data_IF_419112837078
#
_entry.id   IF_419112837078
#
_cell.length_a   1.000
_cell.length_b   1.000
_cell.length_c   1.000
_cell.angle_alpha   90.00
_cell.angle_beta   90.00
_cell.angle_gamma   90.00
#
_symmetry.space_group_name_H-M   'P 1'
#
loop_
_entity.id
_entity.type
_entity.pdbx_description
1 polymer ?
#
# COMPACT_ATOMS: atom_id res chain seq x y z
N UNK A 1 74.58 -49.92 -11.82
CA UNK A 1 73.34 -50.19 -11.00
C UNK A 1 73.90 -48.55 -10.44
N UNK A 2 74.40 -48.35 -9.72
CA UNK A 2 74.49 -46.92 -8.84
C UNK A 2 74.56 -45.32 -9.64
N UNK A 3 74.50 -45.55 -10.70
CA UNK A 3 74.54 -44.08 -11.82
C UNK A 3 73.28 -44.22 -11.98
N UNK A 4 72.27 -45.45 -12.07
CA UNK A 4 70.40 -44.76 -12.62
C UNK A 4 70.15 -44.57 -11.29
N UNK A 5 70.17 -45.02 -10.46
CA UNK A 5 69.72 -45.00 -8.81
C UNK A 5 69.44 -43.40 -8.61
N UNK A 6 70.96 -42.89 -8.56
CA UNK A 6 71.22 -41.38 -8.30
C UNK A 6 70.33 -40.84 -9.34
N UNK A 7 70.24 -40.66 -10.94
CA UNK A 7 69.66 -39.82 -11.84
C UNK A 7 68.16 -39.92 -11.45
N UNK A 8 67.65 -41.22 -10.64
CA UNK A 8 65.75 -40.96 -10.40
C UNK A 8 65.97 -40.40 -8.81
N UNK A 9 67.08 -40.69 -8.19
CA UNK A 9 66.52 -40.02 -6.90
C UNK A 9 66.82 -38.13 -6.83
N UNK A 10 67.09 -37.97 -8.02
CA UNK A 10 67.46 -36.64 -8.43
C UNK A 10 66.14 -36.28 -9.01
N UNK A 11 65.46 -36.81 -10.04
CA UNK A 11 63.84 -36.82 -10.56
C UNK A 11 63.11 -36.77 -9.36
N UNK A 12 63.29 -37.36 -8.40
CA UNK A 12 62.19 -37.34 -7.09
C UNK A 12 62.40 -35.87 -6.14
N UNK A 13 63.60 -35.25 -6.14
CA UNK A 13 63.83 -34.63 -5.05
C UNK A 13 63.24 -33.14 -5.89
N UNK A 14 63.96 -33.30 -7.14
CA UNK A 14 63.31 -31.99 -7.88
C UNK A 14 61.63 -31.92 -8.24
N UNK A 15 61.77 -32.89 -8.43
CA UNK A 15 59.71 -33.10 -8.64
C UNK A 15 59.61 -32.55 -7.08
N UNK A 16 59.80 -32.95 -5.77
CA UNK A 16 59.21 -32.28 -4.64
C UNK A 16 59.48 -30.79 -4.32
N UNK A 17 60.65 -30.28 -4.90
CA UNK A 17 60.60 -28.70 -4.66
C UNK A 17 59.38 -28.61 -5.99
N UNK A 18 60.02 -28.67 -7.15
CA UNK A 18 58.57 -28.09 -8.03
C UNK A 18 57.16 -28.35 -7.67
N UNK A 19 56.42 -29.36 -6.94
CA UNK A 19 55.47 -29.99 -6.69
C UNK A 19 55.02 -28.41 -5.18
N UNK A 20 55.98 -28.12 -4.60
CA UNK A 20 56.46 -27.51 -3.06
C UNK A 20 55.93 -26.10 -3.68
N UNK A 21 56.35 -25.61 -4.68
CA UNK A 21 56.66 -24.04 -5.48
C UNK A 21 55.01 -24.33 -6.11
N UNK A 22 54.51 -24.79 -6.81
CA UNK A 22 53.58 -25.19 -7.62
C UNK A 22 52.20 -24.99 -6.72
N UNK A 23 52.56 -25.89 -5.55
CA UNK A 23 51.09 -25.76 -4.37
C UNK A 23 51.11 -24.30 -3.63
N UNK A 24 52.26 -23.77 -3.44
CA UNK A 24 52.11 -22.45 -3.49
C UNK A 24 51.72 -21.30 -3.70
N UNK A 25 51.82 -21.53 -5.32
CA UNK A 25 51.51 -20.76 -6.26
C UNK A 25 49.92 -20.56 -6.57
N UNK A 26 49.16 -21.98 -6.26
CA UNK A 26 47.91 -21.88 -6.45
C UNK A 26 47.13 -21.72 -5.08
N UNK A 27 47.96 -21.93 -3.89
CA UNK A 27 47.42 -21.22 -2.59
C UNK A 27 47.23 -19.55 -2.53
N UNK A 28 48.31 -18.98 -3.46
CA UNK A 28 48.55 -17.75 -3.82
C UNK A 28 47.22 -17.41 -4.16
N UNK A 29 47.38 -18.24 -5.48
CA UNK A 29 46.19 -17.48 -6.53
C UNK A 29 45.03 -17.24 -6.20
N UNK A 30 44.46 -18.67 -5.20
CA UNK A 30 42.92 -18.64 -4.55
C UNK A 30 42.80 -17.58 -3.35
N UNK A 31 43.71 -17.33 -2.66
CA UNK A 31 43.75 -16.30 -1.45
C UNK A 31 43.61 -14.94 -2.21
N UNK A 32 44.36 -15.07 -3.20
CA UNK A 32 44.30 -13.08 -3.98
C UNK A 32 42.63 -13.36 -4.71
N UNK A 33 42.06 -14.29 -5.17
CA UNK A 33 41.08 -14.66 -5.71
C UNK A 33 40.06 -14.14 -5.24
N UNK A 34 40.37 -14.66 -3.53
CA UNK A 34 39.15 -14.37 -2.22
C UNK A 34 39.21 -13.10 -2.45
N UNK A 35 40.41 -12.24 -1.90
CA UNK A 35 40.91 -10.87 -1.13
C UNK A 35 39.99 -10.10 -2.47
N UNK A 36 39.93 -10.24 -4.11
CA UNK A 36 39.54 -9.65 -5.34
C UNK A 36 37.66 -9.91 -4.80
N UNK A 37 37.15 -11.07 -5.03
CA UNK A 37 36.03 -11.34 -4.51
C UNK A 37 35.07 -10.37 -3.24
N UNK A 38 35.69 -10.44 -2.00
CA UNK A 38 35.34 -10.19 -1.32
C UNK A 38 35.55 -8.36 -1.49
N UNK A 39 36.56 -8.15 -1.64
CA UNK A 39 36.78 -6.81 -1.52
C UNK A 39 35.47 -6.35 -2.97
N UNK A 40 35.47 -6.93 -4.08
CA UNK A 40 33.78 -6.48 -4.82
C UNK A 40 32.91 -6.63 -3.84
N UNK A 41 32.91 -7.23 -3.10
CA UNK A 41 31.41 -7.44 -2.61
C UNK A 41 31.19 -6.39 -1.45
N UNK A 42 32.36 -5.76 -0.55
CA UNK A 42 32.53 -5.11 -0.09
C UNK A 42 32.69 -3.42 -0.38
N UNK A 43 33.04 -3.27 -1.17
CA UNK A 43 33.02 -2.31 -2.08
C UNK A 43 31.83 -1.36 -1.81
N UNK A 44 32.12 0.03 -1.07
CA UNK A 44 31.02 1.08 -0.50
C UNK A 44 30.68 2.13 -1.61
N UNK A 45 31.35 2.11 -2.78
CA UNK A 45 30.56 2.94 -3.87
C UNK A 45 31.60 3.07 -5.29
N UNK A 46 31.31 3.59 -6.45
CA UNK A 46 31.87 3.55 -7.92
C UNK A 46 33.44 3.53 -7.75
N UNK A 47 34.05 4.47 -6.77
CA UNK A 47 35.26 4.90 -6.93
C UNK A 47 35.86 3.63 -6.26
N UNK A 48 35.59 3.24 -5.13
CA UNK A 48 36.61 1.96 -4.82
C UNK A 48 36.35 0.80 -5.87
N UNK A 49 34.75 0.64 -6.14
CA UNK A 49 34.58 -0.43 -7.05
C UNK A 49 35.34 -0.64 -7.84
N UNK A 50 35.48 0.61 -8.57
CA UNK A 50 36.16 1.31 -9.95
C UNK A 50 37.54 0.68 -9.58
N UNK A 51 38.81 0.76 -8.57
CA UNK A 51 39.61 0.84 -8.05
C UNK A 51 40.36 -0.82 -8.46
N UNK A 52 39.41 -1.60 -7.96
CA UNK A 52 39.43 -2.55 -7.69
C UNK A 52 39.20 -3.77 -9.24
N UNK A 53 38.59 -3.10 -10.50
CA UNK A 53 39.20 -3.60 -12.14
C UNK A 53 40.87 -3.60 -12.33
N UNK A 54 41.42 -2.82 -11.75
CA UNK A 54 42.59 -2.09 -11.90
C UNK A 54 43.69 -3.68 -11.40
N UNK A 55 42.92 -3.88 -10.05
CA UNK A 55 43.89 -5.06 -9.35
C UNK A 55 43.50 -6.04 -10.09
N UNK A 56 41.57 -6.76 -10.69
CA UNK A 56 42.04 -7.61 -11.34
C UNK A 56 42.43 -8.02 -12.16
N UNK A 57 42.71 -7.07 -13.46
CA UNK A 57 43.57 -6.90 -14.34
C UNK A 57 45.29 -7.13 -13.85
N UNK A 58 45.79 -6.75 -12.97
CA UNK A 58 46.99 -6.74 -12.51
C UNK A 58 46.71 -8.08 -11.88
N UNK A 59 46.45 -8.92 -11.34
CA UNK A 59 45.79 -10.13 -10.45
C UNK A 59 45.62 -11.02 -12.04
N UNK A 60 45.52 -11.03 -12.82
CA UNK A 60 45.20 -11.62 -14.62
C UNK A 60 46.50 -11.47 -15.13
N UNK A 61 47.36 -10.60 -15.35
CA UNK A 61 48.70 -10.16 -15.71
C UNK A 61 49.85 -11.25 -15.11
N UNK A 62 49.66 -11.21 -13.91
CA UNK A 62 50.57 -11.81 -12.91
C UNK A 62 50.91 -13.32 -13.47
N UNK A 63 49.64 -14.18 -12.97
CA UNK A 63 49.55 -15.10 -13.25
C UNK A 63 49.47 -15.93 -14.64
N UNK A 64 49.32 -15.22 -15.25
CA UNK A 64 49.00 -15.19 -16.97
C UNK A 64 50.01 -16.66 -17.02
N UNK A 65 51.40 -16.49 -17.01
CA UNK A 65 52.41 -17.46 -17.47
C UNK A 65 51.86 -18.76 -16.98
N UNK A 66 51.58 -18.99 -15.84
CA UNK A 66 51.25 -20.13 -15.10
C UNK A 66 49.75 -20.75 -15.11
N UNK A 67 49.12 -20.53 -16.04
CA UNK A 67 47.52 -20.76 -16.51
C UNK A 67 47.67 -22.16 -16.70
N UNK A 68 48.61 -22.85 -17.27
CA UNK A 68 48.53 -24.15 -17.33
C UNK A 68 48.43 -24.66 -16.46
N UNK A 69 48.66 -24.47 -15.68
CA UNK A 69 48.89 -24.93 -14.38
C UNK A 69 48.25 -24.81 -13.74
N UNK A 70 47.15 -23.53 -13.76
CA UNK A 70 46.26 -23.13 -13.02
C UNK A 70 45.09 -24.03 -13.39
N UNK A 71 44.89 -24.20 -14.66
CA UNK A 71 43.77 -25.10 -15.49
C UNK A 71 43.76 -26.44 -14.90
N UNK A 72 44.81 -26.79 -14.50
CA UNK A 72 44.31 -28.43 -13.78
C UNK A 72 44.15 -28.30 -12.47
N UNK A 73 44.25 -27.27 -11.29
CA UNK A 73 44.26 -27.43 -10.08
C UNK A 73 43.35 -26.30 -9.50
N UNK A 74 42.35 -25.91 -10.69
CA UNK A 74 41.22 -25.23 -10.55
C UNK A 74 39.69 -26.00 -10.82
N UNK A 75 39.84 -26.93 -10.78
CA UNK A 75 38.58 -27.86 -11.42
C UNK A 75 37.55 -27.71 -10.24
N UNK A 76 36.15 -27.92 -10.66
CA UNK A 76 35.38 -27.63 -12.00
C UNK A 76 36.14 -26.60 -13.02
N UNK A 77 36.80 -25.40 -12.29
CA UNK A 77 36.76 -23.81 -12.81
C UNK A 77 38.51 -24.32 -13.82
N UNK A 78 38.75 -23.16 -14.20
CA UNK A 78 39.84 -23.06 -14.98
C UNK A 78 39.91 -21.40 -14.88
N UNK A 79 41.23 -20.93 -15.00
CA UNK A 79 42.24 -19.63 -14.90
C UNK A 79 41.33 -18.84 -15.68
N UNK A 80 40.87 -18.70 -16.82
CA UNK A 80 39.45 -18.01 -17.53
C UNK A 80 38.59 -17.61 -16.75
N UNK A 81 37.69 -19.16 -16.78
CA UNK A 81 36.04 -18.90 -15.60
C UNK A 81 36.94 -18.36 -14.54
N UNK A 82 37.92 -18.14 -13.49
CA UNK A 82 37.98 -17.37 -12.33
C UNK A 82 37.99 -16.05 -12.99
N UNK A 83 38.04 -15.41 -13.78
CA UNK A 83 38.56 -13.89 -14.18
C UNK A 83 37.22 -13.69 -14.68
N UNK A 84 36.18 -14.73 -15.13
CA UNK A 84 35.23 -14.38 -15.77
C UNK A 84 34.07 -13.69 -14.80
N UNK A 85 34.36 -14.79 -14.07
CA UNK A 85 33.28 -15.03 -12.28
C UNK A 85 33.79 -13.15 -11.75
N UNK A 86 34.93 -13.21 -11.62
CA UNK A 86 35.24 -11.64 -11.00
C UNK A 86 34.66 -10.74 -12.00
N UNK A 87 34.64 -10.48 -13.25
CA UNK A 87 33.91 -9.62 -13.99
C UNK A 87 32.44 -9.52 -13.75
N UNK A 88 31.98 -10.75 -13.71
CA UNK A 88 30.20 -10.62 -13.72
C UNK A 88 30.05 -10.36 -12.78
N UNK A 89 30.70 -10.49 -11.06
CA UNK A 89 30.25 -9.54 -9.68
C UNK A 89 30.92 -8.37 -10.05
N UNK A 90 32.17 -8.20 -10.31
CA UNK A 90 32.29 -6.58 -10.96
C UNK A 90 31.17 -5.81 -11.39
N UNK A 91 30.59 -6.39 -12.47
CA UNK A 91 29.47 -5.79 -13.30
C UNK A 91 27.92 -5.79 -12.80
N UNK A 92 27.75 -6.73 -12.13
CA UNK A 92 26.68 -6.62 -11.19
C UNK A 92 26.69 -5.72 -9.83
N UNK A 93 27.74 -5.54 -9.76
CA UNK A 93 27.91 -4.44 -8.40
C UNK A 93 28.08 -3.21 -8.90
N UNK A 94 28.93 -3.16 -10.22
CA UNK A 94 28.64 -1.98 -11.09
C UNK A 94 27.15 -1.63 -11.12
N UNK A 95 26.69 -2.32 -11.80
CA UNK A 95 25.12 -2.10 -12.08
C UNK A 95 24.39 -1.83 -10.66
N UNK A 96 24.22 -2.55 -9.57
CA UNK A 96 23.85 -1.97 -8.73
C UNK A 96 23.71 -0.40 -8.04
N UNK A 97 25.48 -0.14 -8.10
CA UNK A 97 25.82 1.58 -8.19
C UNK A 97 25.27 2.29 -8.82
N UNK A 98 25.32 2.41 -9.65
CA UNK A 98 24.58 2.82 -11.08
C UNK A 98 23.29 3.33 -10.61
N UNK A 99 22.29 2.23 -10.23
CA UNK A 99 20.65 2.23 -10.23
C UNK A 99 20.95 3.07 -9.10
N UNK A 100 21.84 2.74 -7.66
CA UNK A 100 21.21 3.48 -6.83
C UNK A 100 21.75 5.07 -6.65
N UNK A 101 22.60 5.02 -7.92
CA UNK A 101 23.17 6.89 -7.71
C UNK A 101 21.84 7.73 -8.53
N UNK A 102 21.31 6.81 -9.74
CA UNK A 102 20.06 7.55 -10.21
C UNK A 102 18.43 7.82 -9.45
N UNK A 103 18.53 6.10 -8.89
CA UNK A 103 17.52 6.63 -7.47
C UNK A 103 17.88 7.60 -6.48
N UNK A 104 18.80 7.76 -6.03
CA UNK A 104 19.32 9.08 -5.39
C UNK A 104 19.12 10.24 -5.51
N UNK A 105 19.36 10.20 -6.90
CA UNK A 105 18.84 12.16 -7.60
C UNK A 105 17.17 11.50 -8.31
N UNK A 106 16.92 10.50 -8.40
CA UNK A 106 15.28 11.16 -8.31
C UNK A 106 14.59 10.68 -7.55
N UNK A 107 15.28 10.46 -5.87
CA UNK A 107 14.58 10.90 -4.36
C UNK A 107 14.69 12.20 -4.21
N UNK A 108 16.02 13.06 -5.01
CA UNK A 108 15.90 14.16 -4.46
C UNK A 108 14.49 14.99 -5.09
N UNK A 109 14.18 14.98 -6.04
CA UNK A 109 13.23 15.69 -6.48
C UNK A 109 12.17 15.13 -6.10
N UNK A 110 11.85 14.23 -5.85
CA UNK A 110 10.46 13.54 -5.66
C UNK A 110 10.31 13.79 -4.15
N UNK A 111 11.38 14.20 -3.60
CA UNK A 111 11.26 14.75 -2.19
C UNK A 111 10.82 16.48 -2.03
N UNK A 112 11.48 17.17 -2.96
CA UNK A 112 11.14 18.48 -3.24
C UNK A 112 9.40 18.52 -3.76
N UNK A 113 9.02 17.91 -4.28
CA UNK A 113 7.66 17.46 -4.88
C UNK A 113 6.60 17.58 -4.40
N UNK A 114 7.06 16.16 -2.87
CA UNK A 114 6.51 16.09 -1.35
C UNK A 114 6.61 17.12 -0.62
N UNK A 115 7.43 17.84 -0.45
CA UNK A 115 7.68 19.04 0.32
C UNK A 115 6.64 20.78 -0.20
N UNK A 116 6.66 20.77 -1.62
CA UNK A 116 6.11 21.46 -2.11
C UNK A 116 4.29 20.98 -2.07
N UNK A 117 3.85 19.52 -1.96
CA UNK A 117 2.84 19.19 -2.23
C UNK A 117 1.78 19.71 -0.97
N UNK A 118 2.72 18.81 0.49
CA UNK A 118 2.48 19.16 1.23
C UNK A 118 1.98 20.60 2.41
N UNK A 119 2.96 21.55 1.70
CA UNK A 119 2.95 23.05 1.71
C UNK A 119 1.26 23.28 0.96
N UNK A 120 1.00 22.82 -0.31
CA UNK A 120 -0.02 23.23 -1.23
C UNK A 120 -1.19 22.53 -0.38
N UNK A 121 -1.59 21.23 0.34
CA UNK A 121 -2.04 20.69 1.06
C UNK A 121 -2.57 21.15 1.77
N UNK A 122 -1.32 21.72 2.78
CA UNK A 122 -1.86 22.53 4.27
C UNK A 122 -2.72 23.99 3.94
N UNK A 123 -2.21 24.81 2.74
CA UNK A 123 -3.46 26.04 2.44
C UNK A 123 -4.67 25.60 1.92
N UNK A 124 -4.59 24.55 0.95
CA UNK A 124 -5.72 24.06 0.95
C UNK A 124 -7.08 23.76 1.87
N UNK A 125 -6.39 22.87 2.90
CA UNK A 125 -6.68 22.29 4.12
C UNK A 125 -7.62 23.23 4.57
N UNK A 126 -6.60 24.68 5.27
CA UNK A 126 -7.12 26.03 5.76
C UNK A 126 -8.04 26.37 4.82
N UNK A 127 -8.14 27.12 3.83
CA UNK A 127 -9.17 27.46 2.81
C UNK A 127 -10.35 26.47 3.41
N UNK A 128 -10.23 25.16 2.74
CA UNK A 128 -11.36 24.36 3.34
C UNK A 128 -12.05 24.70 4.60
N UNK A 129 -11.72 24.73 5.10
CA UNK A 129 -11.64 25.27 6.86
C UNK A 129 -12.60 26.40 7.02
N UNK A 130 -11.81 27.59 6.33
CA UNK A 130 -12.33 28.37 6.39
C UNK A 130 -14.05 28.79 5.58
N UNK A 131 -13.81 28.23 4.69
CA UNK A 131 -15.08 28.14 3.91
C UNK A 131 -16.61 27.27 4.76
N UNK A 132 -16.20 26.21 5.17
CA UNK A 132 -16.93 25.13 6.01
C UNK A 132 -17.60 26.04 7.12
N UNK A 133 -16.71 26.93 7.99
CA UNK A 133 -17.10 27.94 8.59
C UNK A 133 -18.06 29.26 8.51
N UNK A 134 -18.38 29.35 7.08
CA UNK A 134 -19.01 30.51 6.26
C UNK A 134 -20.52 29.90 6.03
N UNK A 135 -21.24 30.85 6.28
CA UNK A 135 -22.86 29.81 5.90
C UNK A 135 -23.13 29.45 4.42
N UNK A 136 -23.10 28.50 4.15
CA UNK A 136 -23.26 27.74 3.54
C UNK A 136 -24.03 27.90 2.30
N UNK A 137 -25.34 29.02 2.30
CA UNK A 137 -26.01 29.08 1.78
C UNK A 137 -26.35 29.86 0.35
N UNK A 138 -24.87 30.14 0.05
CA UNK A 138 -24.30 31.06 -0.98
C UNK A 138 -23.85 30.06 -2.21
N UNK A 139 -24.58 29.57 -3.23
CA UNK A 139 -24.52 28.88 -4.32
C UNK A 139 -23.13 28.68 -4.68
N UNK A 140 -22.71 30.26 -5.05
CA UNK A 140 -21.20 30.51 -5.33
C UNK A 140 -19.91 29.73 -4.27
N UNK A 141 -20.20 30.24 -3.39
CA UNK A 141 -19.71 29.30 -2.53
C UNK A 141 -19.39 27.56 -2.10
N UNK A 142 -20.47 27.07 -2.76
CA UNK A 142 -20.84 25.79 -2.74
C UNK A 142 -19.97 25.07 -3.51
N UNK A 143 -19.93 25.87 -4.84
CA UNK A 143 -19.22 25.16 -6.17
C UNK A 143 -17.56 25.65 -5.97
N UNK A 144 -17.04 26.50 -5.50
CA UNK A 144 -15.96 26.47 -5.32
C UNK A 144 -15.13 25.92 -3.95
N UNK A 145 -16.35 25.55 -2.88
CA UNK A 145 -15.83 24.45 -1.64
C UNK A 145 -15.73 23.53 -2.38
N UNK A 146 -16.59 22.58 -3.47
CA UNK A 146 -16.47 21.87 -3.88
C UNK A 146 -15.34 21.22 -4.75
N UNK A 147 -15.01 22.57 -5.88
CA UNK A 147 -13.47 22.71 -6.16
C UNK A 147 -12.20 22.61 -5.78
N UNK A 148 -12.46 23.58 -4.07
CA UNK A 148 -10.75 23.42 -3.56
C UNK A 148 -10.86 21.84 -2.95
N UNK A 149 -12.17 21.15 -2.49
CA UNK A 149 -12.11 19.38 -2.03
C UNK A 149 -11.73 18.41 -2.86
N UNK A 150 -11.70 18.97 -4.53
CA UNK A 150 -11.41 17.88 -5.64
C UNK A 150 -10.00 18.26 -5.76
N UNK A 151 -9.32 19.42 -5.42
CA UNK A 151 -8.21 19.55 -5.64
C UNK A 151 -7.37 19.08 -4.36
N UNK A 152 -7.98 19.16 -3.61
CA UNK A 152 -6.68 18.99 -2.26
C UNK A 152 -7.06 17.09 -2.22
N UNK A 153 -7.83 16.59 -2.59
CA UNK A 153 -8.04 15.26 -2.77
C UNK A 153 -6.95 14.27 -4.01
N UNK A 154 -6.75 15.41 -5.37
CA UNK A 154 -6.08 15.00 -6.51
C UNK A 154 -4.65 15.32 -5.84
N UNK A 155 -4.27 16.35 -4.89
CA UNK A 155 -3.19 16.74 -4.68
C UNK A 155 -2.91 15.41 -3.46
N UNK A 156 -3.58 15.57 -2.83
CA UNK A 156 -2.80 14.72 -1.52
C UNK A 156 -2.50 12.89 -2.07
N UNK A 157 -3.34 12.11 -3.01
CA UNK A 157 -3.38 11.85 -3.56
C UNK A 157 -2.28 11.31 -4.51
N UNK A 158 -1.73 12.51 -5.01
CA UNK A 158 -0.40 12.64 -5.89
C UNK A 158 1.10 12.53 -5.11
N UNK A 159 0.60 13.42 -3.75
CA UNK A 159 1.29 12.94 -2.72
C UNK A 159 1.75 11.71 -1.87
N UNK A 160 0.81 11.33 -2.28
CA UNK A 160 0.82 9.67 -1.69
C UNK A 160 1.20 8.62 -2.18
N UNK A 161 1.60 8.94 -3.45
CA UNK A 161 1.89 8.46 -4.73
C UNK A 161 3.62 8.29 -4.85
N UNK A 162 4.27 10.05 -4.89
CA UNK A 162 5.58 10.14 -4.56
C UNK A 162 6.25 9.21 -3.02
N UNK A 163 5.17 9.35 -1.99
CA UNK A 163 5.81 8.91 -0.71
C UNK A 163 6.26 7.27 -1.11
N UNK A 164 5.06 6.29 -1.41
CA UNK A 164 4.69 5.24 -1.98
C UNK A 164 6.60 5.05 -3.25
N UNK A 165 7.07 5.69 -4.00
CA UNK A 165 7.70 5.66 -4.88
C UNK A 165 8.83 5.87 -4.20
N UNK A 166 9.05 6.86 -3.64
CA UNK A 166 10.22 7.14 -2.22
C UNK A 166 11.13 5.74 -1.80
N UNK A 167 9.54 5.18 -0.72
CA UNK A 167 9.97 4.00 0.06
C UNK A 167 9.73 2.74 -1.30
N UNK A 168 9.27 2.89 -2.55
CA UNK A 168 9.63 1.51 -3.40
C UNK A 168 11.38 1.94 -3.71
N UNK A 169 11.76 3.03 -4.13
CA UNK A 169 13.43 3.29 -4.37
C UNK A 169 13.97 2.06 -3.67
N UNK A 170 14.10 2.27 -2.40
CA UNK A 170 14.66 1.50 -1.01
C UNK A 170 14.49 0.16 -1.03
N UNK A 171 13.15 -0.79 -1.08
CA UNK A 171 13.07 -2.03 -1.63
C UNK A 171 14.01 -2.72 -2.02
N UNK A 172 14.65 -2.26 -3.14
CA UNK A 172 15.77 -3.33 -3.96
C UNK A 172 16.88 -3.59 -3.02
N UNK A 173 17.84 -2.79 -2.36
CA UNK A 173 18.21 -2.29 -0.59
C UNK A 173 17.96 -3.40 -0.12
N UNK A 174 16.68 -3.12 0.51
CA UNK A 174 15.69 -4.23 1.41
C UNK A 174 15.43 -5.73 0.84
N UNK A 175 15.38 -5.84 -0.16
CA UNK A 175 15.40 -7.41 -0.66
C UNK A 175 16.54 -8.30 -0.63
N UNK A 176 17.79 -8.16 -0.29
CA UNK A 176 18.67 -8.86 -0.40
C UNK A 176 18.74 -9.90 0.81
N UNK A 177 18.72 -11.23 0.38
CA UNK A 177 18.29 -12.23 1.40
C UNK A 177 19.20 -12.28 3.09
N UNK A 178 20.12 -12.01 3.26
CA UNK A 178 21.36 -11.45 4.16
C UNK A 178 21.88 -10.36 4.13
N UNK A 179 21.45 -8.93 5.09
CA UNK A 179 22.06 -7.75 4.78
C UNK A 179 22.67 -7.96 6.07
N UNK A 180 23.89 -7.54 5.84
CA UNK A 180 25.45 -7.26 6.71
C UNK A 180 24.60 -6.11 7.75
N UNK A 181 25.90 -5.91 8.90
CA UNK A 181 25.05 -4.60 9.82
C UNK A 181 25.51 -3.38 9.03
N UNK A 182 26.31 -3.41 8.58
CA UNK A 182 26.85 -2.22 7.51
C UNK A 182 26.02 -1.79 6.42
N UNK A 183 25.64 -2.51 5.47
CA UNK A 183 24.05 -2.67 4.94
C UNK A 183 23.26 -2.16 5.35
N UNK A 184 22.24 -2.83 6.56
CA UNK A 184 21.56 -2.35 7.67
C UNK A 184 21.60 -0.69 8.04
N UNK A 185 22.56 -0.82 8.40
CA UNK A 185 22.83 0.71 8.46
C UNK A 185 23.28 1.57 7.51
N UNK A 186 23.28 1.30 6.29
CA UNK A 186 23.39 2.11 5.02
C UNK A 186 22.14 2.28 4.82
N UNK A 187 20.98 1.50 4.52
CA UNK A 187 19.55 1.55 4.23
C UNK A 187 19.04 2.52 5.22
N UNK A 188 19.26 2.43 6.62
CA UNK A 188 18.84 3.04 7.75
C UNK A 188 19.14 4.24 7.86
N UNK A 189 20.32 4.95 7.14
CA UNK A 189 21.06 6.42 6.95
C UNK A 189 20.08 6.66 5.86
N UNK A 190 19.59 6.06 4.97
CA UNK A 190 19.26 6.62 3.59
C UNK A 190 17.40 6.50 3.56
N UNK A 191 16.88 5.94 4.79
CA UNK A 191 15.51 5.61 4.83
C UNK A 191 14.98 7.38 5.90
N UNK A 192 16.55 7.58 6.48
CA UNK A 192 16.42 8.55 7.62
C UNK A 192 16.36 10.06 6.93
N UNK A 193 17.64 10.22 5.87
CA UNK A 193 17.86 10.91 4.54
C UNK A 193 16.26 11.51 4.25
N UNK A 194 15.71 10.37 3.54
CA UNK A 194 14.16 10.47 3.33
C UNK A 194 13.30 10.66 3.88
N UNK A 195 13.30 11.10 5.03
CA UNK A 195 12.31 10.96 6.29
C UNK A 195 11.14 9.95 6.00
N UNK A 196 11.45 8.92 6.10
CA UNK A 196 10.13 8.06 5.56
C UNK A 196 9.22 7.63 6.34
N UNK A 197 9.36 7.38 7.01
CA UNK A 197 8.41 7.30 8.33
C UNK A 197 7.43 8.67 8.55
N UNK A 198 8.41 10.27 8.65
CA UNK A 198 7.56 11.11 9.05
C UNK A 198 6.93 11.48 7.49
N UNK A 199 7.23 11.35 6.33
CA UNK A 199 6.38 11.38 5.39
C UNK A 199 4.97 10.73 5.30
N UNK A 200 5.13 9.19 5.16
CA UNK A 200 4.18 8.54 5.63
C UNK A 200 3.22 9.04 6.90
N UNK A 201 3.71 8.69 8.04
CA UNK A 201 2.79 9.16 8.91
C UNK A 201 2.10 11.03 8.66
N UNK A 202 2.77 11.76 8.35
CA UNK A 202 2.45 13.03 7.85
C UNK A 202 1.37 12.58 6.97
N UNK A 203 1.10 11.75 5.96
CA UNK A 203 0.33 11.31 4.67
C UNK A 203 -0.94 10.76 4.88
N UNK A 204 -1.06 9.63 6.19
CA UNK A 204 -2.07 9.44 7.40
C UNK A 204 -2.74 10.72 8.03
N UNK A 205 -1.80 11.50 8.34
CA UNK A 205 -2.39 12.61 9.35
C UNK A 205 -3.69 13.34 8.32
N UNK A 206 -3.05 13.71 7.07
CA UNK A 206 -3.31 14.36 6.47
C UNK A 206 -4.66 14.00 5.69
N UNK A 207 -4.36 13.01 5.25
CA UNK A 207 -5.69 11.98 4.65
C UNK A 207 -6.73 11.96 5.88
N UNK A 208 -6.64 11.56 6.88
CA UNK A 208 -7.69 11.82 8.02
C UNK A 208 -8.44 13.16 8.80
N UNK A 209 -7.05 14.50 8.25
CA UNK A 209 -7.88 15.33 8.52
C UNK A 209 -9.00 16.05 7.10
N UNK A 210 -8.43 15.47 6.27
CA UNK A 210 -8.93 15.68 4.88
C UNK A 210 -10.81 14.95 5.01
N UNK A 211 -11.45 13.87 5.20
CA UNK A 211 -11.94 13.33 6.21
C UNK A 211 -13.08 13.98 7.15
N UNK A 212 -12.66 14.77 7.93
CA UNK A 212 -12.85 15.81 9.08
C UNK A 212 -13.21 16.86 8.06
N UNK A 213 -12.50 17.15 7.75
CA UNK A 213 -13.00 19.18 7.68
C UNK A 213 -14.28 18.99 5.99
N UNK A 214 -14.41 17.56 5.59
CA UNK A 214 -15.31 17.62 4.10
C UNK A 214 -16.55 16.93 4.30
N UNK A 215 -17.11 17.35 3.42
CA UNK A 215 -18.83 16.63 3.54
C UNK A 215 -18.62 15.32 2.02
N UNK A 216 -18.02 14.11 2.54
CA UNK A 216 -18.06 13.36 1.48
C UNK A 216 -19.48 12.38 0.73
N UNK A 217 -19.35 12.84 -0.43
CA UNK A 217 -20.56 11.38 -1.58
C UNK A 217 -20.12 10.03 -1.63
N UNK A 218 -20.59 8.96 -1.32
CA UNK A 218 -20.14 7.80 -1.70
C UNK A 218 -19.46 7.68 -2.31
N UNK A 219 -19.49 7.96 -3.69
CA UNK A 219 -18.81 8.12 -5.09
C UNK A 219 -17.12 8.54 -4.59
N UNK A 220 -17.06 9.37 -3.86
CA UNK A 220 -15.86 10.03 -3.20
C UNK A 220 -15.31 9.09 -2.32
N UNK A 221 -15.91 8.87 -0.68
CA UNK A 221 -15.78 7.66 -0.03
C UNK A 221 -15.37 6.47 -0.80
N UNK A 222 -15.88 5.82 -1.57
CA UNK A 222 -15.45 4.80 -2.57
C UNK A 222 -13.64 5.13 -3.46
N UNK A 223 -13.52 6.55 -3.56
CA UNK A 223 -12.10 6.44 -4.30
C UNK A 223 -11.19 6.11 -3.47
N UNK A 224 -11.62 7.20 -1.83
CA UNK A 224 -10.66 7.35 -1.05
C UNK A 224 -10.67 5.87 -0.41
N UNK A 225 -11.52 5.13 -0.16
CA UNK A 225 -11.24 3.99 0.04
C UNK A 225 -10.34 2.67 -0.53
N UNK A 226 -10.40 3.17 -2.36
CA UNK A 226 -9.48 2.57 -2.72
C UNK A 226 -8.10 3.05 -2.43
N UNK A 227 -7.49 4.58 -2.79
CA UNK A 227 -6.31 4.81 -2.06
C UNK A 227 -6.08 3.88 -1.01
N UNK A 228 -7.04 4.06 0.41
CA UNK A 228 -6.31 3.64 1.53
C UNK A 228 -5.68 2.41 1.28
N UNK A 229 -6.55 1.30 0.74
CA UNK A 229 -6.41 0.32 0.74
C UNK A 229 -4.70 -0.83 -0.43
N UNK A 230 -4.76 0.38 -0.92
CA UNK A 230 -3.32 0.70 -2.05
C UNK A 230 -1.80 1.15 -0.93
N UNK A 231 -2.39 2.28 -0.34
CA UNK A 231 -1.47 2.39 1.03
C UNK A 231 -1.19 0.91 1.83
N UNK A 232 -1.90 0.96 2.27
CA UNK A 232 -2.31 -0.22 3.62
C UNK A 232 -1.29 -1.88 2.72
N UNK A 233 -1.95 -2.28 1.60
CA UNK A 233 -1.29 -3.11 1.12
C UNK A 233 0.56 -2.93 0.49
N UNK A 234 0.43 -1.64 0.24
CA UNK A 234 2.16 -0.93 0.47
C UNK A 234 2.81 -1.40 1.68
N UNK A 235 2.33 -0.28 2.63
CA UNK A 235 2.82 -0.39 4.20
C UNK A 235 2.92 -1.75 4.21
N UNK A 236 2.07 -2.62 4.24
CA UNK A 236 2.25 -4.18 4.87
C UNK A 236 3.94 -4.89 4.65
N UNK A 237 3.95 -4.64 3.10
CA UNK A 237 5.37 -4.83 2.51
C UNK A 237 6.33 -4.18 2.67
N UNK A 238 5.86 -2.76 2.67
CA UNK A 238 7.38 -2.02 3.18
C UNK A 238 7.79 -2.00 4.92
N UNK A 239 6.79 -1.80 5.32
CA UNK A 239 7.01 -1.44 6.72
C UNK A 239 7.36 -2.53 7.80
N UNK A 240 7.50 -4.01 7.31
CA UNK A 240 7.89 -4.80 8.01
C UNK A 240 9.06 -4.70 7.67
N UNK A 241 9.56 -4.62 6.34
CA UNK A 241 11.20 -4.55 6.13
C UNK A 241 11.70 -3.51 7.07
N UNK A 242 10.86 -2.48 6.92
CA UNK A 242 12.00 -1.02 7.89
C UNK A 242 11.53 -1.48 9.34
N UNK A 243 10.75 -2.57 10.19
CA UNK A 243 11.33 -3.13 11.87
C UNK A 243 12.23 -3.15 11.85
N UNK A 244 13.01 -4.47 10.82
CA UNK A 244 14.62 -5.06 10.93
C UNK A 244 15.38 -3.81 10.84
N UNK A 245 15.37 -3.11 10.17
CA UNK A 245 16.26 -2.07 9.75
C UNK A 245 16.57 -0.87 10.64
N UNK A 246 15.21 -1.23 11.42
CA UNK A 246 15.04 -0.17 12.85
C UNK A 246 15.40 -0.40 14.33
N UNK A 247 15.38 -1.83 13.50
CA UNK A 247 16.06 -2.97 15.28
C UNK A 247 16.57 -2.00 16.08
N UNK A 248 16.44 -2.44 17.45
CA UNK A 248 16.99 -1.50 18.63
C UNK A 248 17.14 -0.17 18.63
N UNK A 249 16.18 0.59 17.68
CA UNK A 249 15.72 2.27 17.98
C UNK A 249 14.39 2.58 18.23
N UNK A 250 14.55 2.10 19.30
CA UNK A 250 13.01 2.15 20.06
C UNK A 250 12.51 3.12 19.61
N UNK A 251 12.29 4.75 19.72
CA UNK A 251 11.75 5.38 18.56
C UNK A 251 11.05 5.36 17.82
N UNK A 252 11.60 5.00 16.78
CA UNK A 252 11.56 4.08 15.63
C UNK A 252 10.81 3.10 15.78
N UNK A 253 10.88 2.12 16.25
CA UNK A 253 9.67 1.43 16.17
C UNK A 253 8.10 1.49 17.29
N UNK A 254 8.57 2.56 18.05
CA UNK A 254 7.16 3.69 18.05
C UNK A 254 6.24 3.92 16.91
N UNK A 255 7.23 4.74 16.17
CA UNK A 255 7.07 5.66 15.08
C UNK A 255 6.48 4.81 14.23
N UNK A 256 6.83 3.29 14.07
CA UNK A 256 5.96 2.46 12.91
C UNK A 256 4.88 2.05 13.44
N UNK A 257 4.45 1.82 15.15
CA UNK A 257 3.46 1.28 15.42
C UNK A 257 2.33 2.93 15.64
N UNK A 258 2.99 3.59 15.70
CA UNK A 258 2.05 4.71 15.43
C UNK A 258 1.46 4.83 14.04
N UNK A 259 1.60 4.56 13.10
CA UNK A 259 1.67 4.25 11.50
C UNK A 259 0.62 3.56 11.32
N UNK A 260 0.39 2.24 11.68
CA UNK A 260 -0.22 1.25 12.06
C UNK A 260 -1.55 1.79 12.60
N UNK A 261 -1.09 2.08 13.86
CA UNK A 261 -2.65 2.82 14.23
C UNK A 261 -2.71 3.68 13.30
N UNK A 262 -2.61 5.05 12.85
CA UNK A 262 -2.91 5.66 12.14
C UNK A 262 -3.92 5.21 11.24
N UNK A 263 -3.70 3.74 10.64
CA UNK A 263 -4.07 3.27 9.55
C UNK A 263 -5.53 2.74 9.86
N UNK A 264 -5.53 2.38 11.05
CA UNK A 264 -7.06 1.32 11.51
C UNK A 264 -7.67 2.97 11.89
N UNK A 265 -7.34 4.27 12.37
CA UNK A 265 -7.63 5.54 12.68
C UNK A 265 -8.33 5.86 11.17
N UNK A 266 -7.66 6.23 10.09
CA UNK A 266 -8.05 6.46 8.85
C UNK A 266 -9.39 5.68 8.29
N UNK A 267 -9.20 4.16 8.42
CA UNK A 267 -10.24 3.57 8.08
C UNK A 267 -11.81 3.74 8.91
N UNK A 268 -10.92 3.95 10.41
CA UNK A 268 -12.67 4.27 11.10
C UNK A 268 -13.40 5.46 10.96
N UNK A 269 -12.20 6.96 10.34
CA UNK A 269 -13.12 8.27 10.48
C UNK A 269 -13.64 8.10 8.56
N UNK A 270 -12.91 7.31 7.75
CA UNK A 270 -13.85 7.15 6.52
C UNK A 270 -15.43 6.28 6.73
N UNK A 271 -15.77 4.98 8.17
CA UNK A 271 -16.59 4.88 8.26
C UNK A 271 -17.11 5.53 8.90
N UNK A 272 -16.98 6.37 9.67
CA UNK A 272 -18.08 7.36 10.56
C UNK A 272 -18.80 8.15 9.49
N UNK A 273 -17.84 9.51 8.90
CA UNK A 273 -18.37 9.31 7.54
C UNK A 273 -19.06 9.41 7.23
N UNK A 274 -19.57 7.81 6.62
CA UNK A 274 -20.27 7.45 5.56
C UNK A 274 -21.75 7.28 6.68
N UNK A 275 -21.57 6.95 7.87
CA UNK A 275 -22.66 7.10 8.92
C UNK A 275 -23.44 8.03 8.94
N UNK A 276 -22.91 9.37 9.36
CA UNK A 276 -22.99 10.18 9.68
C UNK A 276 -23.80 11.19 8.34
N UNK A 277 -23.14 10.97 6.94
CA UNK A 277 -23.94 11.38 5.72
C UNK A 277 -24.91 10.74 5.75
N UNK A 278 -25.05 9.21 6.11
CA UNK A 278 -26.84 8.48 5.85
C UNK A 278 -27.43 8.97 6.35
N UNK A 279 -27.24 9.44 8.07
CA UNK A 279 -27.89 10.15 9.00
C UNK A 279 -28.43 11.35 8.32
N UNK A 280 -27.75 12.07 8.02
CA UNK A 280 -27.78 13.66 7.52
C UNK A 280 -29.14 13.37 6.46
N UNK A 281 -28.80 12.69 5.52
CA UNK A 281 -29.56 12.11 4.01
C UNK A 281 -31.39 12.28 5.02
N UNK A 282 -31.10 11.29 5.98
CA UNK A 282 -32.67 11.01 6.71
C UNK A 282 -33.08 12.68 8.02
N UNK A 283 -32.20 12.95 8.05
CA UNK A 283 -32.20 14.77 8.35
C UNK A 283 -33.06 15.49 7.86
N UNK A 284 -32.25 15.72 6.54
CA UNK A 284 -33.29 16.29 5.11
C UNK A 284 -34.05 16.21 4.78
N UNK A 285 -34.73 15.27 4.74
CA UNK A 285 -35.83 14.52 4.56
C UNK A 285 -37.16 14.67 6.04
N UNK A 286 -36.99 15.37 6.91
CA UNK A 286 -37.07 14.84 8.42
C UNK A 286 -37.48 14.24 9.13
N UNK A 287 -36.46 13.34 9.05
CA UNK A 287 -36.43 12.33 9.66
C UNK A 287 -35.32 11.83 10.88
N UNK A 288 -35.45 12.30 11.49
CA UNK A 288 -34.63 12.18 13.48
C UNK A 288 -34.40 10.81 13.43
N UNK A 289 -33.37 10.54 13.25
CA UNK A 289 -32.92 8.84 13.56
C UNK A 289 -31.90 9.42 15.12
N UNK A 290 -32.19 8.47 15.75
CA UNK A 290 -30.82 8.18 16.84
C UNK A 290 -29.58 8.02 16.00
N UNK A 291 -28.30 8.30 16.67
CA UNK A 291 -26.78 7.92 16.15
C UNK A 291 -26.53 6.81 16.36
N UNK A 292 -25.98 6.37 15.35
CA UNK A 292 -25.77 5.04 15.05
C UNK A 292 -24.13 4.83 14.41
N UNK A 293 -23.17 4.34 14.71
CA UNK A 293 -21.85 4.07 13.67
C UNK A 293 -21.81 2.51 13.59
N UNK A 294 -22.36 1.90 13.53
CA UNK A 294 -21.93 0.56 12.85
C UNK A 294 -23.42 0.04 12.44
N UNK A 295 -22.97 -1.34 11.47
CA UNK A 295 -24.06 -1.72 10.88
C UNK A 295 -25.65 -2.56 11.66
N UNK A 296 -25.00 -2.88 12.66
CA UNK A 296 -26.23 -3.03 14.07
C UNK A 296 -27.32 -2.05 14.32
N UNK A 297 -26.04 -1.07 14.91
CA UNK A 297 -27.29 0.18 15.09
C UNK A 297 -27.72 0.69 14.35
N UNK A 298 -27.08 0.79 12.77
CA UNK A 298 -28.03 1.19 12.15
C UNK A 298 -28.93 0.67 11.31
N UNK A 299 -29.13 -0.83 11.74
CA UNK A 299 -30.17 -1.94 11.43
C UNK A 299 -31.42 -1.63 12.39
N UNK A 300 -30.79 -2.03 13.71
CA UNK A 300 -31.27 -1.44 14.90
C UNK A 300 -32.44 -0.63 14.86
N UNK A 301 -31.70 0.89 14.25
CA UNK A 301 -32.30 2.57 14.13
C UNK A 301 -33.76 2.46 13.48
N UNK A 302 -33.45 1.85 12.37
CA UNK A 302 -33.90 1.92 11.09
C UNK A 302 -35.27 1.39 11.14
N UNK A 303 -35.29 0.15 11.97
CA UNK A 303 -36.14 -1.19 12.02
C UNK A 303 -37.16 -0.52 13.22
N UNK A 304 -36.75 0.38 13.93
CA UNK A 304 -37.29 0.61 15.13
C UNK A 304 -37.95 2.20 15.40
N UNK A 305 -37.87 2.57 13.98
CA UNK A 305 -38.11 4.25 13.88
C UNK A 305 -39.55 3.58 13.43
N UNK A 306 -39.39 2.40 12.06
CA UNK A 306 -40.41 1.94 10.94
C UNK A 306 -41.55 0.90 12.19
N UNK A 307 -41.33 0.41 13.31
CA UNK A 307 -41.92 -0.28 14.54
C UNK A 307 -42.55 0.67 14.72
N UNK A 308 -42.46 1.92 15.61
CA UNK A 308 -42.92 3.47 15.79
C UNK A 308 -43.83 3.95 14.94
N UNK A 309 -43.58 4.37 13.95
CA UNK A 309 -44.40 4.66 12.88
C UNK A 309 -45.55 3.96 12.55
N UNK A 310 -45.25 2.34 12.07
CA UNK A 310 -46.44 1.50 12.53
C UNK A 310 -47.25 1.56 13.58
N UNK A 311 -46.86 1.53 14.69
CA UNK A 311 -47.75 1.59 16.20
C UNK A 311 -48.51 2.91 15.84
N UNK A 312 -48.09 4.33 15.39
CA UNK A 312 -49.02 5.45 15.39
C UNK A 312 -49.94 5.52 14.13
N UNK A 313 -50.00 4.36 13.57
CA UNK A 313 -50.83 4.17 12.48
C UNK A 313 -52.81 4.29 12.83
N UNK A 314 -53.41 5.48 12.89
CA UNK A 314 -54.69 5.39 13.63
C UNK A 314 -54.72 6.34 15.16
N UNK A 315 -53.38 6.47 15.03
CA UNK A 315 -52.75 7.41 16.46
C UNK A 315 -53.25 9.20 15.48
N UNK A 316 -52.24 9.12 14.71
CA UNK A 316 -51.86 10.09 13.20
C UNK A 316 -53.29 10.11 12.45
N UNK A 317 -53.50 11.81 11.50
CA UNK A 317 -54.00 11.49 10.52
C UNK A 317 -53.61 11.13 9.34
N UNK A 318 -54.25 10.37 8.48
CA UNK A 318 -53.82 9.20 7.50
C UNK A 318 -52.89 10.20 6.76
N UNK A 319 -53.05 11.17 6.49
CA UNK A 319 -51.94 12.53 5.85
C UNK A 319 -50.48 12.52 6.41
N UNK A 320 -50.63 12.27 7.73
CA UNK A 320 -49.35 12.42 8.61
C UNK A 320 -48.73 11.65 7.81
N UNK A 321 -49.66 10.23 8.50
CA UNK A 321 -48.82 8.67 8.28
C UNK A 321 -47.98 8.26 6.75
N UNK A 322 -49.23 8.53 5.82
CA UNK A 322 -48.55 8.59 4.35
C UNK A 322 -47.20 9.45 4.11
N UNK A 323 -47.33 11.06 4.81
CA UNK A 323 -46.15 11.41 4.25
C UNK A 323 -45.28 11.37 5.03
N UNK A 324 -45.36 10.65 6.28
CA UNK A 324 -44.08 10.26 7.25
C UNK A 324 -43.20 8.83 6.61
N UNK A 325 -44.37 8.05 5.90
CA UNK A 325 -43.62 6.66 4.76
C UNK A 325 -43.41 7.32 3.92
N UNK A 326 -44.09 8.03 2.79
CA UNK A 326 -42.96 8.40 1.75
C UNK A 326 -41.70 9.59 1.75
N UNK A 327 -41.91 10.07 2.69
CA UNK A 327 -40.23 10.53 3.27
C UNK A 327 -39.38 9.71 3.45
N UNK A 328 -39.62 8.60 4.58
CA UNK A 328 -38.75 7.80 4.91
C UNK A 328 -38.46 6.62 3.64
N UNK A 329 -39.10 6.11 3.07
CA UNK A 329 -39.51 4.98 1.89
C UNK A 329 -39.02 5.84 0.63
N UNK A 330 -39.72 6.30 0.08
CA UNK A 330 -39.90 6.82 -1.41
C UNK A 330 -38.28 8.00 -1.53
N UNK A 331 -38.39 8.98 -0.87
CA UNK A 331 -37.75 10.03 -1.35
C UNK A 331 -36.51 10.12 -0.39
N UNK A 332 -36.22 8.91 0.66
CA UNK A 332 -34.62 8.63 1.03
C UNK A 332 -34.64 7.44 1.01
N UNK A 333 -35.32 6.47 1.71
CA UNK A 333 -34.43 5.22 1.32
C UNK A 333 -34.39 4.78 -0.53
N UNK A 334 -35.02 4.67 -1.04
CA UNK A 334 -35.32 4.19 -2.50
C UNK A 334 -34.61 4.71 -3.03
N UNK A 335 -34.55 6.43 -3.22
CA UNK A 335 -34.32 7.21 -3.87
C UNK A 335 -32.82 7.27 -3.56
N UNK A 336 -32.17 7.60 -2.80
CA UNK A 336 -30.87 7.95 -1.81
C UNK A 336 -30.03 6.79 -1.44
N UNK A 337 -30.26 6.10 0.04
CA UNK A 337 -29.74 5.56 0.30
C UNK A 337 -29.47 3.94 -0.42
N UNK A 338 -30.62 3.36 -0.80
CA UNK A 338 -30.65 2.25 -1.16
C UNK A 338 -29.74 2.32 -2.55
N UNK A 339 -29.42 2.88 -3.57
CA UNK A 339 -29.12 3.34 -4.08
C UNK A 339 -27.85 3.92 -4.42
N UNK A 340 -27.54 4.51 -3.43
CA UNK A 340 -26.09 5.32 -3.43
C UNK A 340 -24.82 4.79 -2.54
N UNK A 341 -25.95 4.62 -1.41
CA UNK A 341 -25.44 4.06 0.05
C UNK A 341 -25.06 2.61 0.30
N UNK A 342 -26.06 1.97 0.18
CA UNK A 342 -25.89 0.69 0.14
C UNK A 342 -24.63 -0.42 -0.76
N UNK A 343 -24.74 0.05 -1.57
CA UNK A 343 -23.52 -0.38 -2.78
C UNK A 343 -22.08 -0.10 -1.71
N UNK A 344 -22.27 0.72 -1.28
CA UNK A 344 -20.80 1.39 -1.14
C UNK A 344 -20.65 0.32 0.35
N UNK A 345 -21.59 0.38 1.20
CA UNK A 345 -21.40 0.09 2.29
C UNK A 345 -21.05 -1.60 2.06
N UNK A 346 -21.92 -2.63 1.26
CA UNK A 346 -21.52 -3.54 1.07
C UNK A 346 -20.27 -4.32 0.34
N UNK A 347 -20.15 -3.24 -0.20
CA UNK A 347 -18.48 -3.69 -1.08
C UNK A 347 -17.21 -3.27 0.19
N UNK A 348 -17.56 -2.52 1.34
CA UNK A 348 -16.56 -2.24 1.75
C UNK A 348 -16.76 -2.94 2.97
N UNK A 349 -17.85 -3.79 3.58
CA UNK A 349 -17.90 -5.06 4.37
C UNK A 349 -18.57 -4.24 5.98
N UNK A 350 -18.96 -3.13 5.58
CA UNK A 350 -19.55 -2.32 6.27
C UNK A 350 -21.45 -2.52 6.93
N UNK A 351 -21.74 -2.92 5.59
CA UNK A 351 -23.51 -3.87 5.64
C UNK A 351 -23.29 -4.91 5.14
N UNK A 352 -23.90 -6.01 5.78
CA UNK A 352 -24.57 -7.24 5.43
C UNK A 352 -25.68 -6.97 4.22
N UNK A 353 -26.38 -7.55 3.29
CA UNK A 353 -27.31 -7.92 2.56
C UNK A 353 -28.26 -8.34 3.02
N UNK A 354 -27.90 -9.11 4.46
CA UNK A 354 -29.23 -9.44 4.85
C UNK A 354 -29.68 -8.28 6.35
N UNK A 355 -29.02 -7.47 6.02
CA UNK A 355 -29.63 -6.27 6.79
C UNK A 355 -29.93 -5.33 5.88
N UNK A 356 -30.00 -5.07 5.21
CA UNK A 356 -30.70 -4.23 3.80
C UNK A 356 -31.91 -4.86 3.68
N UNK A 357 -32.32 -6.01 3.40
CA UNK A 357 -33.25 -6.87 3.29
C UNK A 357 -34.22 -6.76 4.33
N UNK A 358 -33.38 -6.97 5.72
CA UNK A 358 -34.78 -6.92 6.78
C UNK A 358 -35.14 -5.75 6.87
N UNK A 359 -34.65 -4.42 6.52
CA UNK A 359 -34.99 -2.81 6.35
C UNK A 359 -36.13 -2.54 5.18
N UNK A 360 -36.12 -3.44 4.30
CA UNK A 360 -36.23 -3.38 3.17
C UNK A 360 -38.21 -4.54 3.27
N UNK A 361 -38.20 -5.52 4.12
CA UNK A 361 -39.32 -6.06 4.45
C UNK A 361 -39.67 -5.21 5.76
N UNK A 362 -39.36 -4.61 6.26
CA UNK A 362 -40.12 -3.81 7.41
C UNK A 362 -40.77 -2.42 6.79
N UNK A 363 -40.11 -2.12 5.90
CA UNK A 363 -40.78 -1.13 4.79
C UNK A 363 -42.15 -1.60 3.76
N UNK A 364 -42.29 -2.46 3.63
CA UNK A 364 -42.86 -3.23 2.89
C UNK A 364 -44.12 -3.88 3.86
N UNK A 365 -44.23 -4.13 5.34
CA UNK A 365 -45.09 -4.14 6.08
C UNK A 365 -45.70 -3.25 6.89
N UNK A 366 -45.00 -1.98 6.52
CA UNK A 366 -45.55 -0.61 7.17
C UNK A 366 -46.42 -0.34 5.60
N UNK A 367 -45.85 -0.41 4.91
CA UNK A 367 -46.94 -0.01 3.34
C UNK A 367 -48.59 -0.80 3.35
N UNK A 368 -48.29 -2.28 3.90
CA UNK A 368 -49.71 -3.24 3.65
C UNK A 368 -50.49 -2.44 4.90
N UNK A 369 -49.84 -2.11 6.18
CA UNK A 369 -50.33 -1.04 7.04
C UNK A 369 -51.00 0.02 7.11
N UNK A 370 -50.88 0.52 6.18
CA UNK A 370 -51.47 2.29 5.69
C UNK A 370 -52.57 1.87 4.91
N UNK A 371 -52.26 0.85 3.55
CA UNK A 371 -53.65 1.04 3.14
C UNK A 371 -53.57 -0.65 3.00
N UNK A 372 -54.68 -1.01 4.02
CA UNK A 372 -55.51 -2.54 3.81
C UNK A 372 -56.11 -2.52 3.06
N UNK A 373 -55.51 -2.66 1.78
CA UNK A 373 -56.49 -3.36 0.42
C UNK A 373 -56.61 -4.16 -0.21
N UNK A 374 -57.47 -4.84 0.08
CA UNK A 374 -57.97 -6.68 -0.12
C UNK A 374 -57.22 -7.34 -1.55
N UNK A 375 -56.00 -6.90 -1.29
CA UNK A 375 -54.97 -7.39 -3.12
C UNK A 375 -53.58 -7.18 -2.72
N UNK A 376 -52.94 -7.23 -1.53
CA UNK A 376 -51.62 -6.99 -1.22
C UNK A 376 -50.90 -8.15 -1.42
N UNK A 377 -51.58 -8.99 -1.87
CA UNK A 377 -50.83 -10.16 -2.67
C UNK A 377 -50.16 -10.21 -3.59
N UNK A 378 -50.82 -8.92 -4.67
CA UNK A 378 -50.04 -8.43 -6.35
C UNK A 378 -48.97 -7.58 -5.53
N UNK A 379 -48.60 -7.04 -4.89
CA UNK A 379 -47.11 -6.19 -4.65
C UNK A 379 -45.72 -7.22 -3.97
N UNK A 380 -46.52 -8.70 -3.03
CA UNK A 380 -45.18 -9.36 -2.91
C UNK A 380 -44.85 -10.14 -4.12
N UNK A 381 -46.18 -10.13 -5.14
CA UNK A 381 -45.75 -11.05 -6.65
C UNK A 381 -44.67 -10.60 -7.32
N UNK A 382 -44.89 -9.05 -7.79
CA UNK A 382 -44.29 -7.73 -8.16
C UNK A 382 -42.59 -8.12 -7.32
N UNK A 383 -42.49 -8.21 -6.79
CA UNK A 383 -41.15 -7.98 -5.89
C UNK A 383 -40.25 -9.02 -5.89
N UNK A 384 -41.38 -10.71 -5.88
CA UNK A 384 -40.51 -11.33 -6.22
C UNK A 384 -40.03 -11.55 -7.43
N UNK A 385 -41.31 -11.19 -8.88
CA UNK A 385 -40.58 -11.27 -9.79
C UNK A 385 -39.38 -10.86 -10.18
N UNK A 386 -38.83 -9.33 -9.66
CA UNK A 386 -38.63 -8.14 -9.48
C UNK A 386 -37.19 -9.05 -8.83
N UNK A 387 -37.07 -9.52 -8.25
CA UNK A 387 -35.62 -10.19 -7.44
C UNK A 387 -35.35 -11.12 -8.49
N UNK A 388 -36.26 -11.88 -8.79
CA UNK A 388 -35.99 -13.16 -9.84
C UNK A 388 -35.31 -12.72 -11.11
N UNK A 389 -35.60 -11.68 -11.63
CA UNK A 389 -35.33 -10.98 -12.87
C UNK A 389 -34.22 -10.72 -12.32
N UNK A 390 -33.58 -9.74 -11.24
CA UNK A 390 -32.32 -9.75 -11.29
C UNK A 390 -31.24 -10.17 -10.81
N UNK A 391 -31.65 -11.40 -10.38
CA UNK A 391 -31.11 -12.37 -10.38
C UNK A 391 -30.52 -13.46 -11.55
N UNK A 392 -31.54 -13.52 -12.05
CA UNK A 392 -31.28 -14.21 -13.72
C UNK A 392 -30.32 -13.06 -14.33
N UNK A 393 -30.41 -11.87 -14.71
CA UNK A 393 -29.44 -11.13 -15.09
C UNK A 393 -28.39 -11.29 -14.22
N UNK A 394 -28.09 -11.42 -13.27
CA UNK A 394 -26.78 -10.96 -12.21
C UNK A 394 -26.23 -12.44 -12.80
N UNK A 395 -26.67 -13.53 -12.90
CA UNK A 395 -25.80 -15.10 -13.41
C UNK A 395 -25.58 -14.74 -14.62
N UNK A 396 -26.88 -14.43 -15.43
CA UNK A 396 -25.82 -14.12 -17.18
C UNK A 396 -24.90 -13.32 -17.23
N UNK A 397 -24.43 -12.49 -16.28
CA UNK A 397 -23.64 -11.29 -16.49
C UNK A 397 -22.37 -11.95 -16.27
N UNK A 398 -22.34 -13.27 -15.06
CA UNK A 398 -21.19 -14.01 -14.83
C UNK A 398 -20.61 -15.31 -15.69
N UNK A 399 -21.88 -15.95 -16.35
CA UNK A 399 -21.87 -16.79 -17.58
C UNK A 399 -21.06 -16.07 -18.76
N UNK A 400 -21.11 -15.06 -19.38
CA UNK A 400 -20.42 -14.28 -20.02
C UNK A 400 -19.65 -13.87 -20.04
N UNK A 401 -18.63 -13.91 -18.74
CA UNK A 401 -17.23 -13.54 -18.68
C UNK A 401 -16.06 -14.74 -18.21
N UNK A 402 -16.81 -15.80 -18.61
CA UNK A 402 -15.93 -17.24 -18.77
C UNK A 402 -16.04 -17.51 -19.85
#
# INVERSE_FOLDING_TARGET
MNRIILLLILLVITNQLFSQSDYDLVKNFKQKYNQLEEAITKAKNLEELNSIVADIDRFRNEYLEQKALLDKSLYPGNFDKTFERLNISFVIRNQNFTTIDILQTENLELKEQVTLLNKRNAELMNKIQEYEYTDKKDVNKAAELDALVKELRRSLRKRDELIVSIVDSLLPMMEQTQLSSQEMNSIYIEAERNNVLSNVKHSLLDNIRFIELTSLEPGDLTEIKKQQNKFVEFWQGAGTKLVDIYAGKNKKNKEIKEIDSLFSIWNFTLEQEAWRNIREEFAYNNINLIEFTNSEEFANVLTSFIDEAIKNIGVKSPAESNLTYSSFSDSTWFKVISPNWIPFLIDNKMLDAYQERNVEIKISDWKGRLTPSSFGWMYVLVAVIAVAGLGYMNRKRIFKKQ
#
